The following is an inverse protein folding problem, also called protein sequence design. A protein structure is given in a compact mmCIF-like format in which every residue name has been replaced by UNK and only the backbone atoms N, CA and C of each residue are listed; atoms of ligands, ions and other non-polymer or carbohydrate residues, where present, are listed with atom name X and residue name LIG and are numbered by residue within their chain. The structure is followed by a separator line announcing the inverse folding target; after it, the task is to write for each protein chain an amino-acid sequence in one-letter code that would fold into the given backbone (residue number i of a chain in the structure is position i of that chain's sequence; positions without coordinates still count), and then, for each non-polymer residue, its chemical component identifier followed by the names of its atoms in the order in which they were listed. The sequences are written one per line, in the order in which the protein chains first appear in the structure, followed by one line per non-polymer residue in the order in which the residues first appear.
data_IF_104172184643
#
_entry.id   IF_104172184643
#
_cell.length_a   1.000
_cell.length_b   1.000
_cell.length_c   1.000
_cell.angle_alpha   90.00
_cell.angle_beta   90.00
_cell.angle_gamma   90.00
#
_symmetry.space_group_name_H-M   'P 1'
#
loop_
_entity.id
_entity.type
_entity.pdbx_description
1 polymer ?
#
# COMPACT_ATOMS: atom_id res chain seq x y z
N UNK A 1 -5.83 26.52 -5.68
CA UNK A 1 -5.57 25.85 -4.65
C UNK A 1 -5.59 25.43 -3.37
N UNK A 2 -6.65 24.49 -3.83
CA UNK A 2 -7.68 24.13 -2.40
C UNK A 2 -7.41 21.96 -3.28
N UNK A 3 -6.76 21.63 -4.42
CA UNK A 3 -6.66 20.36 -4.47
C UNK A 3 -5.67 19.50 -3.56
N UNK A 4 -4.83 19.81 -3.36
CA UNK A 4 -3.27 19.41 -2.90
C UNK A 4 -3.54 19.32 -1.22
N UNK A 5 -4.70 19.66 -0.24
CA UNK A 5 -5.13 19.61 0.41
C UNK A 5 -5.80 18.56 1.11
N UNK A 6 -6.74 18.03 0.33
CA UNK A 6 -7.79 16.94 0.00
C UNK A 6 -6.93 15.61 -0.06
N UNK A 7 -6.30 15.89 -1.02
CA UNK A 7 -5.42 14.43 -1.64
C UNK A 7 -4.12 14.20 -0.26
N UNK A 8 -3.60 15.15 0.28
CA UNK A 8 -2.65 14.50 1.23
C UNK A 8 -3.69 13.90 2.65
N UNK A 9 -5.11 14.27 2.68
CA UNK A 9 -6.03 14.28 4.01
C UNK A 9 -6.13 12.53 3.47
N UNK A 10 -6.46 12.31 2.71
CA UNK A 10 -7.60 10.76 1.89
C UNK A 10 -6.12 10.09 1.70
N UNK A 11 -4.57 10.33 2.20
CA UNK A 11 -3.72 9.90 1.54
C UNK A 11 -3.40 9.21 2.85
N UNK A 12 -3.86 9.66 4.02
CA UNK A 12 -3.48 9.63 5.50
C UNK A 12 -4.09 8.68 5.67
N UNK A 13 -5.38 9.66 5.65
CA UNK A 13 -6.70 7.67 5.91
C UNK A 13 -6.32 6.99 5.26
N UNK A 14 -5.98 6.78 4.20
CA UNK A 14 -5.57 5.01 3.05
C UNK A 14 -4.28 4.75 3.53
N UNK A 15 -3.18 5.20 4.69
CA UNK A 15 -2.36 4.74 4.70
C UNK A 15 -2.55 4.18 6.51
N UNK A 16 -4.11 4.73 7.02
CA UNK A 16 -4.38 4.44 8.16
C UNK A 16 -5.37 2.70 8.17
N UNK A 17 -5.67 2.82 6.96
CA UNK A 17 -6.73 1.26 6.81
C UNK A 17 -5.19 -0.31 6.26
N UNK A 18 -4.41 0.11 6.35
CA UNK A 18 -2.86 -1.11 5.87
C UNK A 18 -2.81 -1.57 7.29
N UNK A 19 -2.73 -2.68 7.58
CA UNK A 19 -2.53 -2.80 8.83
C UNK A 19 -0.84 -4.19 8.75
N UNK A 20 -0.14 -3.61 9.75
CA UNK A 20 1.21 -3.59 9.96
C UNK A 20 0.92 -4.67 11.23
N UNK A 21 1.51 -6.27 10.97
CA UNK A 21 1.88 -7.15 11.91
C UNK A 21 2.92 -7.24 11.56
N UNK A 22 3.74 -6.90 13.08
CA UNK A 22 5.34 -6.53 13.88
C UNK A 22 5.85 -8.28 13.86
N UNK A 23 4.81 -9.03 14.49
CA UNK A 23 5.46 -10.56 14.94
C UNK A 23 5.58 -11.47 13.55
N UNK A 24 4.62 -10.68 12.60
CA UNK A 24 4.62 -11.60 11.31
C UNK A 24 5.47 -11.19 10.28
N UNK A 25 5.90 -10.01 10.62
CA UNK A 25 6.56 -9.48 9.78
C UNK A 25 5.69 -9.08 8.38
N UNK A 26 4.94 -8.73 7.99
CA UNK A 26 3.97 -8.80 7.39
C UNK A 26 3.13 -7.22 7.41
N UNK A 27 2.40 -6.85 6.30
CA UNK A 27 1.49 -5.65 5.93
C UNK A 27 0.21 -6.41 5.55
N UNK A 28 -0.48 -5.80 5.56
CA UNK A 28 -1.86 -6.03 5.08
C UNK A 28 -2.67 -4.91 4.18
N UNK A 29 -2.75 -4.93 3.11
CA UNK A 29 -3.36 -4.32 2.19
C UNK A 29 -4.66 -4.74 2.36
N UNK A 30 -5.82 -3.52 2.44
CA UNK A 30 -6.81 -3.88 2.55
C UNK A 30 -7.70 -3.86 0.56
N UNK A 31 -8.26 -4.81 0.23
CA UNK A 31 -9.30 -5.04 -0.81
C UNK A 31 -9.85 -4.02 -1.37
N UNK A 32 -10.05 -3.72 -2.66
CA UNK A 32 -10.91 -2.74 -3.09
C UNK A 32 -12.36 -3.32 -2.98
N UNK A 33 -13.80 -2.51 -2.59
CA UNK A 33 -14.95 -3.01 -2.44
C UNK A 33 -15.14 -4.17 -2.60
N UNK A 34 -14.97 -5.15 -3.12
CA UNK A 34 -14.88 -6.75 -2.90
C UNK A 34 -13.63 -7.35 -3.07
N UNK A 35 -12.47 -7.35 -2.94
CA UNK A 35 -11.22 -7.57 -3.02
C UNK A 35 -10.77 -8.57 -1.56
N UNK A 36 -10.37 -9.73 -1.52
CA UNK A 36 -10.09 -9.87 -0.37
C UNK A 36 -8.31 -9.08 0.25
N UNK A 37 -7.98 -8.76 1.27
CA UNK A 37 -6.74 -8.26 1.75
C UNK A 37 -6.02 -8.88 0.97
N UNK A 38 -4.55 -7.89 0.38
CA UNK A 38 -3.13 -8.59 0.26
C UNK A 38 -2.46 -8.84 1.32
N UNK A 39 -1.52 -9.84 1.56
CA UNK A 39 -0.60 -9.99 2.95
C UNK A 39 0.48 -9.72 1.47
N UNK A 40 1.67 -8.58 2.25
CA UNK A 40 2.68 -8.49 2.02
C UNK A 40 3.76 -8.67 3.06
N UNK A 41 4.70 -9.80 3.32
CA UNK A 41 5.65 -10.19 4.12
C UNK A 41 6.68 -8.74 3.65
N UNK A 42 7.74 -8.77 4.55
CA UNK A 42 8.46 -7.26 4.94
C UNK A 42 9.61 -7.76 3.83
N UNK A 43 9.87 -8.50 3.83
CA UNK A 43 11.22 -8.83 2.73
C UNK A 43 10.91 -8.84 1.54
N UNK A 44 9.49 -8.94 0.96
CA UNK A 44 8.80 -8.51 -0.21
C UNK A 44 9.09 -7.13 -0.74
N UNK A 45 9.31 -6.12 0.20
CA UNK A 45 9.76 -4.95 -0.02
C UNK A 45 11.13 -4.39 0.29
N UNK A 46 12.11 -4.61 0.45
CA UNK A 46 13.68 -4.75 1.10
C UNK A 46 14.44 -4.33 -0.35
N UNK A 47 14.08 -4.82 -1.71
CA UNK A 47 14.93 -4.64 -2.27
C UNK A 47 14.12 -3.84 -3.90
N UNK A 48 14.52 -3.04 -4.61
CA UNK A 48 14.06 -2.32 -5.70
C UNK A 48 13.15 -3.30 -6.69
N UNK A 49 13.54 -4.36 -7.06
CA UNK A 49 12.94 -5.04 -7.80
C UNK A 49 11.29 -5.85 -6.98
N UNK A 50 11.57 -6.28 -5.88
CA UNK A 50 11.06 -6.63 -5.00
C UNK A 50 9.88 -5.25 -4.95
N UNK A 51 9.88 -4.41 -4.22
CA UNK A 51 9.16 -3.09 -4.50
C UNK A 51 8.18 -3.10 -5.42
N UNK A 52 8.46 -3.32 -7.08
CA UNK A 52 8.33 -3.30 -8.29
C UNK A 52 7.46 -4.43 -8.31
N UNK A 53 7.74 -5.30 -8.06
CA UNK A 53 6.89 -7.08 -7.85
C UNK A 53 6.22 -6.99 -6.89
N UNK A 54 6.51 -6.37 -5.90
CA UNK A 54 4.96 -6.03 -4.97
C UNK A 54 3.46 -5.24 -4.98
N UNK A 55 4.29 -3.94 -6.16
CA UNK A 55 3.35 -3.12 -6.64
C UNK A 55 2.63 -3.26 -7.66
N UNK A 56 3.19 -4.43 -8.81
CA UNK A 56 2.33 -4.80 -9.93
C UNK A 56 1.33 -6.20 -9.15
N UNK A 57 1.79 -6.50 -8.50
CA UNK A 57 1.10 -7.75 -7.48
C UNK A 57 -0.44 -7.23 -6.89
N UNK A 58 0.03 -6.26 -6.41
CA UNK A 58 -1.22 -5.02 -5.79
C UNK A 58 -1.90 -4.96 -6.88
N UNK A 59 -1.54 -3.70 -8.25
CA UNK A 59 -2.40 -4.19 -9.28
C UNK A 59 -3.21 -4.99 -9.65
N UNK A 60 -2.72 -6.10 -9.68
CA UNK A 60 -3.26 -7.47 -10.62
C UNK A 60 -4.07 -8.05 -9.79
N UNK A 61 -4.30 -7.65 -8.32
CA UNK A 61 -5.29 -8.01 -7.57
C UNK A 61 -6.27 -6.86 -7.07
N UNK A 62 -6.53 -5.96 -8.40
CA UNK A 62 -7.34 -4.69 -8.15
C UNK A 62 -7.89 -3.96 -7.13
N UNK A 63 -6.07 -3.54 -6.62
CA UNK A 63 -6.14 -2.95 -5.48
C UNK A 63 -6.14 -1.34 -6.24
N UNK A 64 -6.84 -0.85 -5.53
CA UNK A 64 -6.90 1.15 -6.09
C UNK A 64 -6.06 1.69 -6.21
N UNK A 65 -5.33 2.54 -7.25
CA UNK A 65 -4.16 3.33 -7.56
C UNK A 65 -3.59 3.93 -6.17
N UNK A 66 -4.84 4.63 -5.72
CA UNK A 66 -4.74 5.39 -4.33
C UNK A 66 -4.41 4.54 -3.21
N UNK A 67 -4.77 3.35 -2.63
CA UNK A 67 -3.78 2.44 -2.47
C UNK A 67 -3.03 2.03 -2.22
N UNK A 68 -2.31 1.70 -3.22
CA UNK A 68 -1.06 1.18 -4.05
C UNK A 68 -0.03 2.60 -3.37
N UNK A 69 -0.62 3.31 -3.78
CA UNK A 69 0.37 4.73 -3.52
C UNK A 69 0.55 4.80 -2.02
N UNK A 70 -0.61 4.72 -1.12
CA UNK A 70 -0.87 4.65 0.16
C UNK A 70 0.46 3.84 0.91
N UNK A 71 0.29 2.30 0.17
CA UNK A 71 0.78 1.49 0.47
C UNK A 71 2.60 1.82 0.53
N UNK A 72 2.82 2.11 -1.20
CA UNK A 72 4.31 2.68 -1.10
C UNK A 72 4.31 3.71 0.09
N UNK A 73 3.81 4.88 0.30
CA UNK A 73 4.25 6.13 0.83
C UNK A 73 4.73 5.17 2.63
N UNK A 74 3.90 4.18 2.90
CA UNK A 74 3.79 3.80 4.42
C UNK A 74 4.91 2.99 4.49
N UNK A 75 5.20 2.26 3.41
CA UNK A 75 6.29 1.02 3.45
C UNK A 75 7.73 1.79 2.77
N UNK A 76 7.59 3.30 3.06
CA UNK A 76 9.37 3.74 2.92
C UNK A 76 9.57 3.41 1.28
N UNK A 77 9.01 2.84 0.28
CA UNK A 77 9.06 3.15 -1.36
C UNK A 77 9.02 4.74 -1.76
N UNK A 78 10.14 5.13 -2.21
CA UNK A 78 10.80 5.98 -3.11
C UNK A 78 9.53 6.20 -4.48
N UNK A 79 9.58 7.58 -4.21
CA UNK A 79 8.76 7.81 -5.79
C UNK A 79 9.75 7.87 -6.67
#
# INVERSE_FOLDING_TARGET
MQEVQLDLQELSRLMGLIEIDGAAKQWTVPGYKEGAPVEVPFNAIETPEGQVHTLLRLLRRGIAPEMIRAFAMKAGIQE
#
